data_IF_456785925306
#
_entry.id   IF_456785925306
#
_cell.length_a   1.000
_cell.length_b   1.000
_cell.length_c   1.000
_cell.angle_alpha   90.00
_cell.angle_beta   90.00
_cell.angle_gamma   90.00
#
_symmetry.space_group_name_H-M   'P 1'
#
loop_
_entity.id
_entity.type
_entity.pdbx_description
1 polymer ?
#
# COMPACT_ATOMS: atom_id res chain seq x y z
N UNK A 1 -18.70 32.55 13.15
CA UNK A 1 -17.48 31.71 13.44
C UNK A 1 -17.43 31.04 11.63
N UNK A 2 -16.46 31.58 11.23
CA UNK A 2 -16.03 30.68 10.18
C UNK A 2 -15.56 29.40 10.80
N UNK A 3 -16.39 28.22 10.58
CA UNK A 3 -15.73 26.58 11.15
C UNK A 3 -14.42 26.77 10.09
N UNK A 4 -13.12 26.36 10.84
CA UNK A 4 -11.87 25.79 10.77
C UNK A 4 -11.98 24.46 9.67
N UNK A 5 -12.59 24.39 8.55
CA UNK A 5 -12.46 22.92 7.73
C UNK A 5 -11.07 22.69 7.89
N UNK A 6 -10.48 21.52 8.87
CA UNK A 6 -9.15 21.38 9.19
C UNK A 6 -9.27 20.93 7.39
N UNK A 7 -7.77 20.90 6.72
CA UNK A 7 -7.54 20.63 5.28
C UNK A 7 -7.01 19.19 5.08
N UNK A 8 -8.04 18.43 4.24
CA UNK A 8 -7.69 17.19 4.25
C UNK A 8 -6.15 17.09 3.75
N UNK A 9 -5.40 16.06 4.55
CA UNK A 9 -3.98 15.62 4.44
C UNK A 9 -4.75 14.60 2.74
N UNK A 10 -3.24 14.94 1.99
CA UNK A 10 -3.18 13.99 0.72
C UNK A 10 -2.61 12.43 1.22
N UNK A 11 -2.77 11.62 0.35
CA UNK A 11 -1.62 10.31 0.50
C UNK A 11 -1.11 10.14 -1.06
N UNK A 12 0.40 9.77 -1.08
CA UNK A 12 0.77 9.62 -2.23
C UNK A 12 0.99 7.96 -2.21
N UNK A 13 0.28 6.89 -2.78
CA UNK A 13 0.31 5.64 -2.84
C UNK A 13 1.45 5.16 -3.63
N UNK A 14 2.33 4.54 -3.76
CA UNK A 14 3.58 3.47 -4.39
C UNK A 14 3.49 2.09 -4.55
N UNK A 15 3.63 1.53 -5.51
CA UNK A 15 3.12 0.55 -5.36
C UNK A 15 4.53 -0.16 -6.94
N UNK A 16 5.04 -1.37 -7.12
CA UNK A 16 5.71 -1.79 -7.48
C UNK A 16 5.26 -3.16 -8.57
N UNK A 17 5.08 -2.61 -9.65
CA UNK A 17 4.95 -3.59 -10.94
C UNK A 17 5.75 -4.47 -11.44
N UNK A 18 5.21 -5.81 -10.91
CA UNK A 18 6.65 -6.82 -11.97
C UNK A 18 6.47 -7.64 -13.18
N UNK A 19 4.91 -7.37 -12.99
CA UNK A 19 4.06 -8.34 -14.40
C UNK A 19 3.10 -7.37 -14.85
N UNK A 20 1.99 -7.42 -16.10
CA UNK A 20 1.31 -6.92 -16.96
C UNK A 20 0.18 -7.22 -15.50
N UNK A 21 -0.37 -8.27 -15.37
CA UNK A 21 -1.79 -8.32 -14.50
C UNK A 21 -1.47 -7.90 -13.22
N UNK A 22 0.28 -7.28 -12.05
CA UNK A 22 0.12 -6.75 -11.35
C UNK A 22 -0.39 -4.97 -11.41
N UNK A 23 0.37 -4.91 -12.88
CA UNK A 23 0.47 -3.34 -12.96
C UNK A 23 -1.55 -3.71 -12.88
N UNK A 24 -2.35 -4.33 -13.87
CA UNK A 24 -3.92 -4.26 -13.52
C UNK A 24 -4.29 -4.26 -12.08
N UNK A 25 -3.88 -5.30 -11.51
CA UNK A 25 -4.05 -5.08 -10.35
C UNK A 25 -4.05 -4.03 -9.14
N UNK A 26 -3.09 -3.32 -9.74
CA UNK A 26 -2.87 -1.84 -8.99
C UNK A 26 -3.77 -0.93 -9.39
N UNK A 27 -3.88 -0.94 -10.65
CA UNK A 27 -4.75 0.36 -11.07
C UNK A 27 -6.38 -0.22 -10.81
N UNK A 28 -6.26 -1.45 -10.98
CA UNK A 28 -8.24 -1.58 -10.20
C UNK A 28 -8.32 -1.35 -8.63
N UNK A 29 -6.73 -1.13 -8.15
CA UNK A 29 -7.08 -1.66 -6.77
C UNK A 29 -7.07 0.33 -6.44
N UNK A 30 -6.28 0.84 -7.33
CA UNK A 30 -5.89 2.59 -7.00
C UNK A 30 -7.11 3.05 -6.91
N UNK A 31 -7.81 3.19 -8.38
CA UNK A 31 -8.62 3.87 -9.40
C UNK A 31 -9.91 3.75 -8.70
N UNK A 32 -10.56 2.75 -7.43
CA UNK A 32 -11.95 2.62 -6.74
C UNK A 32 -11.70 3.21 -5.43
N UNK A 33 -10.20 3.77 -5.59
CA UNK A 33 -9.78 4.23 -4.00
C UNK A 33 -11.34 5.48 -3.49
N UNK A 34 -12.15 5.67 -2.37
CA UNK A 34 -12.89 6.95 -2.16
C UNK A 34 -12.42 7.56 -1.60
N UNK A 35 -10.63 7.39 -1.46
CA UNK A 35 -10.23 8.84 -0.64
C UNK A 35 -9.80 10.13 -1.82
N UNK A 36 -10.04 11.26 -1.38
CA UNK A 36 -10.26 12.38 -2.25
C UNK A 36 -9.12 12.81 -2.65
N UNK A 37 -7.77 12.92 -1.92
CA UNK A 37 -6.55 13.59 -2.06
C UNK A 37 -5.74 12.41 -2.25
N UNK A 38 -5.44 11.97 -3.54
CA UNK A 38 -4.31 11.12 -3.63
C UNK A 38 -3.84 11.39 -4.92
N UNK A 39 -2.57 10.75 -4.96
CA UNK A 39 -1.75 10.45 -6.58
C UNK A 39 -1.13 8.86 -6.18
N UNK A 40 -0.72 8.34 -7.38
CA UNK A 40 -0.46 7.13 -7.58
C UNK A 40 1.15 7.66 -8.32
N UNK A 41 2.25 7.01 -7.28
CA UNK A 41 3.43 6.38 -8.29
C UNK A 41 3.67 5.50 -8.65
N UNK A 42 3.39 4.59 -9.57
CA UNK A 42 3.59 3.45 -10.17
C UNK A 42 5.00 3.08 -10.84
N UNK A 43 5.88 2.40 -9.79
CA UNK A 43 6.85 1.54 -10.32
C UNK A 43 7.20 0.41 -11.18
N UNK A 44 7.44 0.43 -12.73
CA UNK A 44 7.39 -0.77 -13.34
C UNK A 44 8.69 -1.04 -14.14
N UNK A 45 8.55 -2.42 -13.45
CA UNK A 45 9.56 -3.22 -14.14
C UNK A 45 10.26 -3.05 -15.78
N UNK A 46 11.14 -3.04 -15.65
CA UNK A 46 11.49 -2.57 -17.62
C UNK A 46 11.16 -3.87 -18.46
N UNK A 47 11.22 -5.01 -18.06
CA UNK A 47 11.33 -6.44 -18.54
C UNK A 47 9.38 -6.29 -19.15
N UNK A 48 8.71 -5.99 -18.44
CA UNK A 48 6.86 -5.70 -19.18
C UNK A 48 7.55 -5.09 -21.14
N UNK A 49 7.02 -5.73 -21.86
CA UNK A 49 7.45 -6.03 -22.72
C UNK A 49 6.67 -5.05 -23.73
N UNK A 50 5.47 -4.47 -22.77
CA UNK A 50 4.04 -3.46 -23.38
C UNK A 50 4.38 -2.39 -22.69
N UNK A 51 5.32 -1.79 -22.12
CA UNK A 51 5.66 -0.45 -21.13
C UNK A 51 4.63 1.05 -22.72
N UNK A 52 5.10 0.75 -23.91
CA UNK A 52 4.30 2.24 -24.60
C UNK A 52 3.38 1.89 -24.49
N UNK A 53 2.42 1.12 -24.26
CA UNK A 53 1.05 0.90 -24.54
C UNK A 53 0.52 1.45 -23.14
N UNK A 54 1.33 0.83 -22.44
CA UNK A 54 1.09 1.66 -20.70
C UNK A 54 1.31 2.69 -20.46
N UNK A 55 1.80 3.25 -21.05
CA UNK A 55 2.03 5.24 -21.41
C UNK A 55 1.47 5.59 -21.41
N UNK A 56 0.92 5.24 -22.57
CA UNK A 56 -0.15 6.04 -23.51
C UNK A 56 -1.31 5.56 -22.56
N UNK A 57 -1.64 4.31 -21.68
CA UNK A 57 -2.71 4.24 -20.82
C UNK A 57 -2.87 5.19 -19.87
N UNK A 58 -1.83 5.37 -19.26
CA UNK A 58 -1.37 6.38 -17.89
C UNK A 58 -2.30 7.46 -17.83
N UNK A 59 -1.55 7.68 -19.45
CA UNK A 59 -1.59 9.57 -19.32
C UNK A 59 -3.31 9.86 -18.95
N UNK A 60 -4.22 9.19 -19.23
CA UNK A 60 -5.62 9.26 -19.32
C UNK A 60 -5.85 9.71 -17.79
N UNK A 61 -4.64 9.60 -17.05
CA UNK A 61 -5.09 9.85 -15.14
C UNK A 61 -4.23 10.68 -15.07
N UNK A 62 -4.86 11.95 -14.46
CA UNK A 62 -3.73 12.64 -14.01
C UNK A 62 -2.98 13.65 -12.85
N UNK A 63 -3.61 11.92 -11.86
CA UNK A 63 -3.17 11.59 -10.66
C UNK A 63 -2.14 10.52 -10.37
N UNK A 64 -1.40 9.67 -11.66
CA UNK A 64 -1.07 8.34 -11.84
C UNK A 64 0.30 8.64 -12.77
N UNK A 65 1.52 8.62 -12.04
CA UNK A 65 2.96 8.65 -12.48
C UNK A 65 3.63 7.55 -12.52
N UNK A 66 4.23 7.20 -14.06
CA UNK A 66 4.86 5.93 -13.67
C UNK A 66 6.69 6.24 -13.47
N UNK A 67 7.18 5.72 -13.62
CA UNK A 67 8.78 5.59 -12.98
C UNK A 67 9.33 4.23 -13.73
N UNK A 68 10.14 3.91 -14.50
CA UNK A 68 10.59 2.58 -15.10
C UNK A 68 12.06 2.58 -14.14
N UNK A 69 11.38 1.17 -13.54
CA UNK A 69 12.77 0.43 -12.88
C UNK A 69 14.03 -0.67 -13.61
N UNK A 70 15.30 -0.20 -13.76
CA UNK A 70 15.73 -1.22 -14.04
C UNK A 70 16.06 -1.86 -12.80
N UNK A 71 16.33 -3.37 -13.55
CA UNK A 71 16.46 -4.73 -13.28
C UNK A 71 17.83 -4.39 -11.75
N UNK A 72 18.97 -3.96 -12.33
CA UNK A 72 20.80 -3.46 -11.26
C UNK A 72 20.04 -2.48 -10.00
N UNK A 73 18.67 -2.07 -10.02
CA UNK A 73 18.48 -1.45 -8.64
C UNK A 73 17.24 -2.18 -7.64
N UNK A 74 17.69 -2.06 -6.40
CA UNK A 74 17.38 -2.66 -5.06
C UNK A 74 15.85 -2.26 -4.87
N UNK A 75 14.94 -2.66 -4.83
CA UNK A 75 13.27 -1.57 -4.96
C UNK A 75 13.28 -1.00 -3.54
N UNK A 76 14.01 -1.00 -3.39
CA UNK A 76 14.59 -0.15 -1.66
C UNK A 76 15.07 1.40 -1.97
N UNK A 77 15.63 1.28 -2.81
CA UNK A 77 15.97 2.60 -3.97
C UNK A 77 15.07 3.53 -4.56
N UNK A 78 14.09 2.25 -5.37
CA UNK A 78 12.94 2.78 -6.00
C UNK A 78 12.57 3.70 -5.10
N UNK A 79 11.96 2.77 -3.86
CA UNK A 79 10.81 3.34 -3.11
C UNK A 79 11.05 5.19 -2.38
N UNK A 80 12.71 4.86 -1.58
CA UNK A 80 13.22 6.11 -1.70
C UNK A 80 13.17 7.39 -2.47
N UNK A 81 13.55 6.81 -3.57
CA UNK A 81 13.15 7.48 -4.98
C UNK A 81 12.15 8.60 -4.85
N UNK A 82 10.81 7.66 -5.09
CA UNK A 82 9.92 8.14 -5.58
C UNK A 82 9.47 9.08 -4.60
N UNK A 83 9.55 8.19 -3.49
CA UNK A 83 8.83 9.05 -1.76
C UNK A 83 9.37 10.69 -2.04
N UNK A 84 10.65 10.93 -2.15
CA UNK A 84 11.43 11.68 -2.25
C UNK A 84 10.48 12.65 -3.19
N UNK A 85 9.85 12.74 -4.19
CA UNK A 85 9.28 12.71 -4.98
C UNK A 85 7.44 13.17 -5.00
N UNK A 86 7.46 12.64 -4.03
CA UNK A 86 5.86 12.32 -3.90
C UNK A 86 5.71 13.87 -3.23
N UNK A 87 3.83 14.32 -3.54
CA UNK A 87 3.62 15.49 -3.29
C UNK A 87 2.74 15.66 -1.84
N UNK A 88 2.16 14.42 -1.34
CA UNK A 88 1.43 14.21 0.13
C UNK A 88 1.91 14.11 1.28
N UNK A 89 1.30 14.41 2.45
CA UNK A 89 1.89 14.46 3.80
C UNK A 89 2.25 12.60 4.19
N UNK A 90 1.41 11.91 3.56
CA UNK A 90 1.08 10.24 3.63
C UNK A 90 1.76 9.77 2.78
N UNK A 91 2.05 8.58 2.77
CA UNK A 91 3.06 7.37 1.74
C UNK A 91 2.25 6.55 2.24
N UNK A 92 1.42 5.37 1.20
CA UNK A 92 0.91 4.17 1.16
C UNK A 92 1.73 3.25 0.33
N UNK A 93 2.18 2.20 0.97
CA UNK A 93 2.54 1.25 -0.16
C UNK A 93 1.52 -0.22 -0.47
N UNK A 94 1.32 0.14 -1.49
CA UNK A 94 0.44 -1.29 -2.11
C UNK A 94 0.95 -2.06 -2.80
N UNK A 95 0.78 -3.78 -2.15
CA UNK A 95 1.49 -4.70 -2.70
C UNK A 95 0.48 -5.01 -3.74
N UNK A 96 1.30 -5.37 -5.02
CA UNK A 96 0.42 -5.90 -6.01
C UNK A 96 -0.73 -6.97 -6.05
N UNK A 97 -0.02 -7.90 -5.59
CA UNK A 97 -0.94 -9.42 -5.02
C UNK A 97 -1.90 -9.03 -4.17
N UNK A 98 -2.17 -7.71 -3.00
CA UNK A 98 -3.46 -7.96 -2.29
C UNK A 98 -4.53 -6.90 -2.96
N UNK A 99 -5.45 -7.54 -2.88
CA UNK A 99 -6.70 -6.81 -2.44
C UNK A 99 -7.17 -5.39 -1.32
N UNK A 100 -7.41 -4.49 -2.04
CA UNK A 100 -7.33 -3.32 -1.35
C UNK A 100 -8.94 -2.67 -1.67
N UNK A 101 -9.49 -2.79 -1.06
CA UNK A 101 -11.83 -2.56 -1.03
C UNK A 101 -11.28 -0.97 -0.95
N UNK A 102 -12.42 -0.01 -1.59
CA UNK A 102 -12.59 1.19 -2.04
C UNK A 102 -12.42 2.18 -0.67
N UNK A 103 -12.47 1.95 0.85
CA UNK A 103 -12.55 2.66 1.75
C UNK A 103 -10.88 1.99 2.70
N UNK A 104 -9.65 1.19 1.89
CA UNK A 104 -8.69 1.11 2.82
C UNK A 104 -7.87 2.11 3.06
N UNK A 105 -7.81 3.54 2.25
CA UNK A 105 -7.08 4.51 2.74
C UNK A 105 -7.83 5.35 3.22
N UNK A 106 -9.15 5.65 3.31
CA UNK A 106 -10.07 5.94 4.58
C UNK A 106 -9.68 5.95 6.08
N UNK A 107 -9.65 4.46 5.96
CA UNK A 107 -9.59 3.52 7.29
C UNK A 107 -8.23 3.57 7.57
N UNK A 108 -6.95 3.82 7.18
CA UNK A 108 -5.54 3.53 7.42
C UNK A 108 -5.51 4.88 7.80
N UNK A 109 -5.98 5.83 6.77
CA UNK A 109 -5.10 7.51 7.11
C UNK A 109 -6.12 7.87 8.72
N UNK A 110 -7.32 7.56 8.75
CA UNK A 110 -8.06 7.57 10.03
C UNK A 110 -7.44 7.43 11.36
N UNK A 111 -6.20 6.00 11.29
CA UNK A 111 -5.41 6.11 12.20
C UNK A 111 -4.76 7.22 12.55
N UNK A 112 -4.23 7.84 12.06
CA UNK A 112 -3.19 9.31 12.35
C UNK A 112 -4.34 10.45 12.84
N UNK A 113 -5.54 10.57 12.77
CA UNK A 113 -6.48 11.17 13.89
C UNK A 113 -6.54 10.87 14.78
N UNK A 114 -6.71 9.89 15.47
CA UNK A 114 -7.07 9.23 16.62
C UNK A 114 -6.08 8.60 17.36
N UNK A 115 -4.78 8.67 17.20
CA UNK A 115 -3.31 8.23 17.61
C UNK A 115 -2.12 9.48 17.28
N UNK A 116 -1.32 9.22 18.21
CA UNK A 116 0.50 9.62 17.95
C UNK A 116 1.16 8.83 16.75
N UNK A 117 0.60 7.70 16.16
CA UNK A 117 1.44 7.12 15.51
C UNK A 117 2.08 7.83 14.07
N UNK A 118 3.35 7.21 13.88
CA UNK A 118 4.27 7.65 12.99
C UNK A 118 3.92 6.23 11.37
N UNK A 119 3.59 5.57 11.92
CA UNK A 119 3.56 4.41 11.33
C UNK A 119 1.81 3.49 11.55
N UNK A 120 1.09 3.43 10.62
CA UNK A 120 0.02 2.21 10.62
C UNK A 120 -0.21 1.55 9.37
N UNK A 121 -0.56 0.22 9.84
CA UNK A 121 -0.73 -0.98 9.29
C UNK A 121 -1.83 -1.96 9.71
N UNK A 122 -1.54 -3.09 9.60
CA UNK A 122 -2.69 -3.79 9.92
C UNK A 122 -1.67 -5.24 10.66
N UNK A 123 -1.89 -5.59 11.98
CA UNK A 123 -0.87 -6.73 12.43
C UNK A 123 -2.13 -8.19 12.12
N UNK A 124 -3.41 -7.76 12.35
CA UNK A 124 -5.10 -9.01 12.26
C UNK A 124 -4.92 -8.52 10.90
N UNK A 125 -4.77 -9.46 9.78
CA UNK A 125 -5.41 -9.45 8.42
C UNK A 125 -5.63 -10.62 8.03
N UNK A 126 -6.89 -10.68 7.07
CA UNK A 126 -7.59 -11.88 6.41
C UNK A 126 -6.95 -12.00 5.17
N UNK A 127 -5.98 -13.29 5.14
CA UNK A 127 -5.21 -13.80 3.81
C UNK A 127 -6.04 -15.07 3.11
N UNK A 128 -6.47 -14.49 1.84
CA UNK A 128 -6.77 -15.21 0.97
C UNK A 128 -5.98 -16.59 0.30
N UNK A 129 -6.22 -17.62 0.56
CA UNK A 129 -5.38 -18.50 -0.12
C UNK A 129 -5.97 -19.46 -1.61
N UNK A 130 -5.81 -18.84 -2.84
CA UNK A 130 -6.36 -19.26 -4.37
C UNK A 130 -6.76 -20.31 -4.35
N UNK A 131 -5.60 -21.36 -4.48
CA UNK A 131 -6.12 -22.74 -4.62
C UNK A 131 -6.95 -23.41 -3.64
N UNK A 132 -6.72 -23.41 -2.31
CA UNK A 132 -7.95 -23.71 -1.47
C UNK A 132 -9.26 -22.87 -0.99
N UNK A 133 -9.07 -21.75 -1.77
CA UNK A 133 -10.54 -20.79 -2.22
C UNK A 133 -10.83 -20.68 -0.37
N UNK A 134 -9.94 -20.48 0.22
CA UNK A 134 -10.21 -20.06 1.65
C UNK A 134 -9.92 -18.88 2.25
N UNK A 135 -10.27 -18.11 3.09
CA UNK A 135 -9.67 -16.83 4.30
C UNK A 135 -9.56 -17.57 4.97
N UNK A 136 -8.64 -17.31 5.76
CA UNK A 136 -7.83 -16.97 6.95
C UNK A 136 -7.95 -15.85 7.21
N UNK A 137 -8.02 -15.94 8.66
CA UNK A 137 -7.62 -14.84 9.82
C UNK A 137 -6.05 -14.78 10.38
N UNK A 138 -5.47 -13.73 9.69
CA UNK A 138 -4.05 -13.97 10.50
C UNK A 138 -4.07 -13.15 11.65
N UNK A 139 -3.55 -13.73 12.90
CA UNK A 139 -2.74 -13.13 14.36
C UNK A 139 -4.19 -12.30 14.57
N UNK A 140 -5.13 -13.00 15.16
CA UNK A 140 -6.19 -12.23 15.57
C UNK A 140 -5.99 -11.84 16.81
N UNK A 141 -6.79 -10.43 17.16
CA UNK A 141 -6.71 -9.80 18.37
C UNK A 141 -5.55 -8.80 18.74
N UNK A 142 -4.64 -8.45 17.32
CA UNK A 142 -3.86 -7.81 17.17
C UNK A 142 -4.19 -6.36 16.75
N UNK A 143 -5.60 -5.42 16.98
CA UNK A 143 -6.07 -4.50 16.24
C UNK A 143 -5.50 -3.69 17.31
N UNK A 144 -5.97 -2.42 16.98
CA UNK A 144 -6.22 -0.98 18.00
C UNK A 144 -4.99 -0.96 18.94
N UNK A 145 -4.05 -1.27 18.56
CA UNK A 145 -2.68 -1.37 19.29
C UNK A 145 -1.54 -0.05 18.62
N UNK A 146 -0.43 0.07 19.71
CA UNK A 146 0.73 0.03 19.46
C UNK A 146 0.84 -1.42 19.02
N UNK A 147 2.69 -1.48 18.27
CA UNK A 147 2.59 -2.43 17.78
C UNK A 147 4.25 -2.50 17.30
N UNK A 148 5.37 -3.64 17.22
CA UNK A 148 6.38 -3.93 16.45
C UNK A 148 6.17 -4.06 14.85
N UNK A 149 5.15 -4.33 14.88
CA UNK A 149 5.05 -5.61 13.37
C UNK A 149 3.75 -5.23 12.71
N UNK A 150 3.58 -5.15 11.50
CA UNK A 150 2.32 -5.19 10.69
C UNK A 150 2.35 -6.09 9.67
N UNK A 151 1.36 -6.66 8.66
CA UNK A 151 1.30 -6.80 7.83
C UNK A 151 2.32 -5.95 6.49
N UNK A 152 3.63 -6.73 6.11
CA UNK A 152 3.95 -6.19 4.39
C UNK A 152 3.11 -5.60 3.37
N UNK A 153 1.86 -5.69 3.54
CA UNK A 153 1.28 -5.56 2.44
C UNK A 153 0.63 -4.57 2.85
N UNK A 154 0.45 -4.03 3.81
CA UNK A 154 -0.11 -2.86 4.73
C UNK A 154 0.31 -1.71 5.07
N UNK A 155 1.66 -1.34 4.54
CA UNK A 155 2.70 -0.10 5.21
C UNK A 155 1.73 1.06 4.96
N UNK A 156 1.58 2.15 5.76
CA UNK A 156 1.48 3.62 5.82
C UNK A 156 2.12 4.11 6.80
N UNK A 157 2.72 5.42 6.03
CA UNK A 157 3.07 6.25 7.37
C UNK A 157 3.37 7.59 6.97
N UNK A 158 3.24 8.74 7.74
CA UNK A 158 3.74 10.15 7.84
C UNK A 158 5.38 10.16 7.01
N UNK A 159 5.12 11.34 6.12
CA UNK A 159 6.42 11.40 4.91
C UNK A 159 7.25 11.92 5.56
N UNK A 160 7.01 12.97 6.99
CA UNK A 160 7.83 13.82 7.76
C UNK A 160 8.65 12.58 8.28
N UNK A 161 8.60 11.40 8.54
CA UNK A 161 10.07 10.81 8.89
C UNK A 161 10.92 10.43 8.27
N UNK A 162 10.29 10.35 7.07
CA UNK A 162 11.02 9.88 5.91
C UNK A 162 12.66 10.14 5.57
N UNK A 163 13.12 11.89 6.40
CA UNK A 163 14.26 12.22 6.22
C UNK A 163 15.34 11.52 7.56
N UNK A 164 14.62 10.80 8.18
CA UNK A 164 15.36 9.93 9.11
C UNK A 164 14.95 8.10 9.14
N UNK A 165 14.35 7.41 8.28
CA UNK A 165 14.23 6.33 7.82
C UNK A 165 13.96 6.10 6.17
N UNK A 166 14.97 5.39 5.86
CA UNK A 166 14.65 5.05 4.20
C UNK A 166 14.88 3.53 4.58
N UNK A 167 14.23 3.17 2.89
CA UNK A 167 14.37 1.69 2.52
C UNK A 167 15.71 1.48 2.42
N UNK A 168 16.31 -0.25 2.96
CA UNK A 168 17.32 -0.68 3.04
C UNK A 168 17.67 -1.08 1.64
N UNK A 169 18.51 -1.19 0.54
CA UNK A 169 18.92 -1.97 -0.46
C UNK A 169 18.78 -3.59 -0.19
N UNK A 170 18.02 -3.96 0.10
CA UNK A 170 17.53 -5.27 0.16
C UNK A 170 15.98 -5.69 -0.64
N UNK A 171 15.94 -6.78 -1.26
CA UNK A 171 14.65 -6.91 -2.14
C UNK A 171 13.52 -7.79 -1.30
N UNK A 172 14.09 -8.38 -0.67
CA UNK A 172 13.08 -9.78 0.42
C UNK A 172 12.93 -8.97 1.93
N UNK A 173 13.42 -8.34 2.72
CA UNK A 173 12.40 -7.57 3.83
C UNK A 173 12.21 -6.13 3.78
N UNK A 174 12.53 -5.25 3.27
CA UNK A 174 12.27 -3.71 3.12
C UNK A 174 11.41 -3.54 3.94
N UNK A 175 10.30 -3.94 3.72
CA UNK A 175 9.34 -3.54 4.96
C UNK A 175 9.58 -3.86 6.61
N UNK A 176 10.08 -4.86 6.32
CA UNK A 176 10.81 -5.63 8.31
C UNK A 176 11.62 -5.05 8.47
N UNK A 177 12.96 -4.28 8.07
CA UNK A 177 13.80 -3.34 7.95
C UNK A 177 13.43 -1.85 7.91
N UNK A 178 12.29 -1.51 7.16
CA UNK A 178 12.16 -0.07 7.47
C UNK A 178 10.89 -0.18 8.93
N UNK A 179 10.24 -0.93 9.66
CA UNK A 179 9.88 -1.10 10.43
C UNK A 179 11.09 -0.98 11.87
N UNK A 180 11.44 -1.73 11.94
CA UNK A 180 12.71 -2.00 12.70
C UNK A 180 13.68 -0.91 12.39
N UNK A 181 13.77 0.07 12.04
CA UNK A 181 15.07 1.24 12.10
C UNK A 181 14.24 2.24 12.23
N UNK A 182 12.93 2.15 11.97
CA UNK A 182 11.88 3.57 12.30
C UNK A 182 11.31 3.17 14.47
N UNK A 183 11.40 1.81 14.82
CA UNK A 183 11.29 1.69 16.07
C UNK A 183 12.23 2.41 16.85
N UNK A 184 14.02 1.82 16.30
CA UNK A 184 15.19 2.38 16.63
C UNK A 184 15.12 4.08 16.91
N UNK A 185 14.52 5.03 16.04
CA UNK A 185 14.50 6.03 16.14
C UNK A 185 13.57 7.00 16.42
N UNK A 186 12.61 5.86 17.36
CA UNK A 186 12.04 6.55 18.68
C UNK A 186 10.00 6.22 18.00
N UNK A 187 10.20 5.97 16.65
CA UNK A 187 8.78 6.08 15.69
C UNK A 187 8.03 5.27 16.41
N UNK A 188 6.29 5.62 16.26
CA UNK A 188 5.49 4.85 16.87
C UNK A 188 4.38 4.04 15.98
N UNK A 189 4.52 2.75 15.76
CA UNK A 189 3.54 1.43 14.75
C UNK A 189 2.54 1.26 15.62
N UNK A 190 1.54 1.51 14.72
CA UNK A 190 0.22 1.45 15.33
C UNK A 190 -0.93 0.06 14.36
N UNK A 191 -1.52 -1.02 14.82
CA UNK A 191 -2.32 -1.64 14.16
C UNK A 191 -3.52 -1.10 14.43
N UNK A 192 -4.24 -1.25 13.14
CA UNK A 192 -5.46 -0.81 13.28
C UNK A 192 -6.28 -1.83 12.84
N UNK A 193 -7.53 -1.82 12.30
CA UNK A 193 -8.46 -2.85 11.95
C UNK A 193 -8.29 -3.73 10.99
N UNK A 194 -8.66 -5.07 11.21
CA UNK A 194 -8.71 -6.16 10.03
C UNK A 194 -8.96 -5.69 8.51
N UNK A 195 -10.07 -4.57 8.53
CA UNK A 195 -11.43 -4.70 7.68
C UNK A 195 -9.92 -3.63 5.74
N UNK A 196 -11.12 -4.48 5.09
CA UNK A 196 -10.36 -3.49 3.65
C UNK A 196 -9.45 -3.75 3.00
N UNK A 197 -8.91 -4.76 3.28
CA UNK A 197 -7.57 -5.51 2.66
C UNK A 197 -7.60 -6.81 3.10
N UNK A 198 -7.33 -7.80 1.85
CA UNK A 198 -7.24 -9.25 1.62
C UNK A 198 -5.98 -9.19 1.15
N UNK A 199 -5.02 -10.05 1.98
CA UNK A 199 -3.86 -10.73 0.99
C UNK A 199 -3.99 -11.75 0.46
N UNK A 200 -3.13 -11.60 -0.66
CA UNK A 200 -3.74 -13.07 -1.67
C UNK A 200 -2.57 -13.77 -1.12
N UNK A 201 -3.01 -15.23 -1.23
CA UNK A 201 -1.79 -16.73 -1.32
C UNK A 201 -1.66 -17.19 -2.39
N UNK A 202 -0.86 -17.29 -3.29
CA UNK A 202 -0.34 -17.98 -4.12
C UNK A 202 -0.40 -17.29 -6.30
N UNK A 203 -1.02 -16.25 -5.68
CA UNK A 203 -1.76 -15.89 -6.99
C UNK A 203 -0.21 -15.45 -8.38
N UNK A 204 0.72 -15.59 -8.16
CA UNK A 204 1.62 -15.78 -9.03
C UNK A 204 1.74 -14.31 -9.94
N UNK A 205 1.39 -14.47 -11.29
CA UNK A 205 1.35 -13.61 -12.66
C UNK A 205 0.21 -12.67 -12.69
N UNK A 206 -0.76 -14.06 -11.80
CA UNK A 206 -2.65 -14.16 -12.40
C UNK A 206 -2.79 -12.03 -11.83
N UNK A 207 -4.34 -12.00 -12.31
CA UNK A 207 -4.98 -11.13 -11.89
C UNK A 207 -5.78 -11.49 -10.91
N UNK A 208 -5.96 -10.53 -9.71
CA UNK A 208 -6.80 -10.51 -8.44
C UNK A 208 -8.21 -11.42 -8.66
N UNK A 209 -8.64 -12.18 -8.05
CA UNK A 209 -10.07 -12.79 -8.45
C UNK A 209 -11.02 -11.89 -7.70
N UNK A 210 -11.25 -10.39 -8.20
CA UNK A 210 -12.09 -9.14 -7.53
C UNK A 210 -13.17 -9.93 -7.01
N UNK A 211 -13.79 -10.84 -8.00
CA UNK A 211 -15.36 -10.92 -8.14
C UNK A 211 -15.51 -11.55 -7.20
N UNK A 212 -14.79 -12.81 -7.16
CA UNK A 212 -14.80 -14.07 -5.80
C UNK A 212 -14.77 -13.26 -4.96
N UNK A 213 -13.92 -12.47 -4.84
CA UNK A 213 -13.48 -11.64 -3.69
C UNK A 213 -14.79 -10.60 -2.76
N UNK A 214 -15.10 -10.09 -3.70
CA UNK A 214 -16.39 -8.99 -3.37
C UNK A 214 -17.55 -10.05 -3.70
N UNK A 215 -17.95 -11.23 -3.73
CA UNK A 215 -19.24 -12.04 -3.96
C UNK A 215 -19.29 -12.46 -2.67
N UNK A 216 -18.06 -13.28 -1.96
CA UNK A 216 -18.04 -14.27 -1.18
C UNK A 216 -17.51 -13.77 0.03
N UNK A 217 -16.70 -12.83 0.12
CA UNK A 217 -16.09 -12.14 1.56
C UNK A 217 -16.62 -10.23 1.26
N UNK A 218 -17.68 -10.07 0.97
CA UNK A 218 -18.45 -8.70 0.98
C UNK A 218 -18.30 -8.24 2.69
N UNK A 219 -18.75 -9.13 3.25
CA UNK A 219 -18.42 -9.02 4.86
C UNK A 219 -16.96 -8.16 5.23
N UNK A 220 -16.02 -8.56 4.83
CA UNK A 220 -14.93 -8.55 5.35
C UNK A 220 -14.17 -7.03 4.49
N UNK A 221 -15.16 -6.40 3.54
CA UNK A 221 -15.39 -5.03 3.18
C UNK A 221 -16.32 -3.96 3.26
N UNK A 222 -15.91 -2.78 4.32
CA UNK A 222 -16.57 -2.32 4.73
C UNK A 222 -16.72 -0.82 4.60
#
# INVERSE_FOLDING_TARGET
>A
MIKNQKEVKGVSVIAYAHSPSSLYNILDNYLWQNYPKTELILIVNNKISDLKNWDNRLKQYNHINAVKNSEDFPIGKCFNSVIKKSKYDYISIFDANSYYAPNYLTDILNTFKYTDAHIAGKQTIFSYVKYEKRLFLVNPNYEYRFTNSIADSTLTFRKDIFPRIKFEDNNQYYIDSFLKSSIKEGFKIYSSDRFNHIKIKDLGSEKLPRKAIEEEFSSVIV
#
